data_IF_861961764890
#
_entry.id   IF_861961764890
#
_cell.length_a   1.000
_cell.length_b   1.000
_cell.length_c   1.000
_cell.angle_alpha   90.00
_cell.angle_beta   90.00
_cell.angle_gamma   90.00
#
_symmetry.space_group_name_H-M   'P 1'
#
loop_
_entity.id
_entity.type
_entity.pdbx_description
1 polymer ?
#
# COMPACT_ATOMS: atom_id res chain seq x y z
N UNK A 1 22.32 -1.38 37.34
CA UNK A 1 21.68 -2.02 36.05
C UNK A 1 20.92 -0.64 35.82
N UNK A 2 20.83 0.14 35.25
CA UNK A 2 19.67 1.22 35.13
C UNK A 2 18.53 0.51 34.65
N UNK A 3 17.43 0.60 34.82
CA UNK A 3 15.78 0.64 34.40
C UNK A 3 15.87 1.20 33.50
N UNK A 4 15.71 0.72 31.81
CA UNK A 4 15.83 1.38 30.35
C UNK A 4 14.77 2.59 31.12
N UNK A 5 15.42 3.74 30.43
CA UNK A 5 14.40 5.23 30.81
C UNK A 5 12.94 4.45 29.67
N UNK A 6 12.05 5.12 30.79
CA UNK A 6 10.78 4.91 29.89
C UNK A 6 10.22 6.00 28.66
N UNK A 7 11.16 6.48 28.36
CA UNK A 7 11.75 7.56 27.35
C UNK A 7 11.85 6.84 25.78
N UNK A 8 12.76 5.71 26.41
CA UNK A 8 13.75 4.79 25.10
C UNK A 8 12.47 3.94 25.00
N UNK A 9 12.21 3.46 26.00
CA UNK A 9 11.11 2.18 25.47
C UNK A 9 9.65 2.78 24.58
N UNK A 10 9.52 3.37 24.83
CA UNK A 10 8.28 4.31 24.19
C UNK A 10 8.38 4.89 22.74
N UNK A 11 9.89 5.00 22.58
CA UNK A 11 11.00 6.00 21.59
C UNK A 11 10.97 4.42 20.55
N UNK A 12 11.47 3.50 21.13
CA UNK A 12 11.48 1.98 20.42
C UNK A 12 10.13 1.48 19.68
N UNK A 13 8.85 1.35 20.78
CA UNK A 13 8.01 0.97 20.46
C UNK A 13 6.86 1.93 19.34
N UNK A 14 7.22 3.18 19.70
CA UNK A 14 6.74 4.03 18.28
C UNK A 14 7.42 3.63 17.07
N UNK A 15 8.43 3.70 17.27
CA UNK A 15 9.10 3.30 15.88
C UNK A 15 8.64 1.53 15.08
N UNK A 16 8.70 0.71 15.80
CA UNK A 16 8.56 -0.38 15.90
C UNK A 16 6.79 -0.77 14.90
N UNK A 17 5.98 0.31 15.44
CA UNK A 17 4.30 0.79 15.27
C UNK A 17 4.58 1.51 13.68
N UNK A 18 5.47 2.35 13.62
CA UNK A 18 5.63 2.95 12.73
C UNK A 18 5.47 2.27 11.61
N UNK A 19 6.84 1.09 11.77
CA UNK A 19 7.14 0.34 10.96
C UNK A 19 6.36 -0.78 10.22
N UNK A 20 5.87 -1.50 11.74
CA UNK A 20 4.43 -2.08 11.21
C UNK A 20 3.20 -1.07 10.24
N UNK A 21 2.83 -0.38 10.88
CA UNK A 21 2.20 0.38 10.15
C UNK A 21 2.60 0.55 7.92
N UNK A 22 3.51 0.76 8.04
CA UNK A 22 4.23 1.20 6.72
C UNK A 22 4.48 -0.19 6.01
N UNK A 23 4.30 -1.08 6.70
CA UNK A 23 4.66 -2.22 5.65
C UNK A 23 3.08 -3.06 5.31
N UNK A 24 2.19 -3.07 6.45
CA UNK A 24 0.83 -3.18 5.96
C UNK A 24 0.25 -2.15 5.47
N UNK A 25 0.31 -0.91 5.14
CA UNK A 25 0.38 -0.38 3.93
C UNK A 25 0.55 -0.73 2.35
N UNK A 26 2.14 -1.08 2.47
CA UNK A 26 2.80 -1.48 1.57
C UNK A 26 2.03 -2.89 0.81
N UNK A 27 1.79 -3.86 1.93
CA UNK A 27 1.12 -5.09 1.52
C UNK A 27 -0.43 -5.15 0.99
N UNK A 28 -0.98 -3.64 1.71
CA UNK A 28 -2.23 -3.36 0.95
C UNK A 28 -2.57 -2.80 -0.69
N UNK A 29 -1.40 -1.76 -0.86
CA UNK A 29 -1.47 -1.43 -1.74
C UNK A 29 -1.03 -2.52 -2.81
N UNK A 30 0.30 -3.56 -3.03
CA UNK A 30 0.94 -4.86 -3.56
C UNK A 30 -0.44 -5.81 -3.59
N UNK A 31 -1.52 -5.52 -3.28
CA UNK A 31 -2.54 -6.70 -3.50
C UNK A 31 -3.95 -6.27 -4.04
N UNK A 32 -3.97 -4.77 -3.90
CA UNK A 32 -5.25 -4.12 -4.81
C UNK A 32 -4.39 -4.15 -5.87
N UNK A 33 -3.40 -3.66 -6.41
CA UNK A 33 -2.26 -4.13 -7.49
C UNK A 33 -2.41 -5.01 -8.21
N UNK A 34 -2.37 -6.33 -7.81
CA UNK A 34 -2.12 -7.62 -8.01
C UNK A 34 -3.63 -8.39 -8.50
N UNK A 35 -4.53 -7.83 -7.43
CA UNK A 35 -6.11 -8.12 -8.22
C UNK A 35 -6.46 -7.28 -9.27
N UNK A 36 -6.24 -5.68 -9.27
CA UNK A 36 -6.00 -5.52 -10.45
C UNK A 36 -5.74 -5.82 -12.18
N UNK A 37 -4.24 -6.22 -11.90
CA UNK A 37 -3.58 -6.83 -12.93
C UNK A 37 -4.54 -8.17 -12.94
N UNK A 38 -4.47 -9.09 -12.17
CA UNK A 38 -5.76 -10.71 -12.39
C UNK A 38 -6.93 -10.15 -13.28
N UNK A 39 -7.59 -8.77 -12.79
CA UNK A 39 -8.95 -8.13 -13.64
C UNK A 39 -8.73 -8.23 -14.59
N UNK A 40 -7.42 -7.52 -15.26
CA UNK A 40 -7.40 -6.91 -16.50
C UNK A 40 -6.86 -8.44 -17.23
N UNK A 41 -6.13 -9.18 -16.73
CA UNK A 41 -5.96 -10.37 -17.73
C UNK A 41 -6.92 -11.46 -17.41
N UNK A 42 -7.90 -11.23 -16.77
CA UNK A 42 -9.38 -12.00 -17.05
C UNK A 42 -10.01 -11.18 -18.37
N UNK A 43 -10.30 -9.87 -17.99
CA UNK A 43 -10.44 -9.24 -19.31
C UNK A 43 -10.21 -9.10 -20.82
N UNK A 44 -8.87 -9.20 -21.02
CA UNK A 44 -8.24 -9.43 -21.86
C UNK A 44 -8.40 -10.97 -22.51
N UNK A 45 -8.18 -11.68 -21.43
CA UNK A 45 -7.73 -13.45 -22.39
C UNK A 45 -9.25 -14.39 -22.29
N UNK A 46 -9.75 -13.46 -21.10
CA UNK A 46 -11.20 -14.51 -20.85
C UNK A 46 -12.20 -14.04 -21.45
N UNK A 47 -12.51 -13.06 -22.02
CA UNK A 47 -13.76 -11.98 -22.03
C UNK A 47 -13.07 -11.35 -23.80
N UNK A 48 -11.93 -11.48 -24.02
CA UNK A 48 -11.75 -10.77 -25.45
C UNK A 48 -11.85 -9.53 -25.44
N UNK A 49 -11.59 -8.89 -24.62
CA UNK A 49 -11.51 -7.19 -24.53
C UNK A 49 -10.38 -6.29 -25.22
N UNK A 50 -10.22 -5.38 -26.08
CA UNK A 50 -9.39 -5.03 -26.35
C UNK A 50 -8.71 -4.61 -25.15
N UNK A 51 -7.29 -4.70 -25.21
CA UNK A 51 -6.34 -4.57 -24.22
C UNK A 51 -5.82 -3.15 -23.76
N UNK A 52 -6.14 -1.90 -24.53
CA UNK A 52 -5.83 -0.84 -24.56
C UNK A 52 -7.27 -0.22 -23.81
N UNK A 53 -8.33 -0.45 -24.05
CA UNK A 53 -9.56 -0.18 -23.36
C UNK A 53 -9.57 -1.18 -21.83
N UNK A 54 -9.33 -2.00 -21.75
CA UNK A 54 -8.94 -2.81 -20.22
C UNK A 54 -7.47 -2.34 -19.41
N UNK A 55 -7.20 -1.85 -20.03
CA UNK A 55 -5.81 -0.58 -19.74
C UNK A 55 -6.05 0.67 -19.01
N UNK A 56 -7.41 0.89 -18.98
CA UNK A 56 -7.65 2.29 -18.58
C UNK A 56 -8.33 2.17 -16.77
N UNK A 57 -9.06 1.02 -16.69
CA UNK A 57 -9.46 0.90 -15.55
C UNK A 57 -7.86 0.91 -14.56
N UNK A 58 -6.79 0.16 -14.93
CA UNK A 58 -5.89 -0.85 -14.38
C UNK A 58 -4.64 0.58 -14.19
N UNK A 59 -4.93 2.03 -15.10
CA UNK A 59 -4.13 3.11 -15.02
C UNK A 59 -5.00 3.89 -13.75
N UNK A 60 -6.48 3.70 -13.71
CA UNK A 60 -7.30 4.55 -13.04
C UNK A 60 -7.02 3.87 -11.51
N UNK A 61 -7.12 2.68 -11.63
CA UNK A 61 -6.77 1.95 -10.03
C UNK A 61 -5.58 2.40 -9.79
N UNK A 62 -4.34 2.50 -10.47
CA UNK A 62 -2.75 2.87 -10.01
C UNK A 62 -2.67 3.84 -10.04
N UNK A 63 -3.00 5.03 -10.29
CA UNK A 63 -3.07 6.42 -9.72
C UNK A 63 -4.13 6.68 -8.57
N UNK A 64 -5.33 6.42 -7.86
CA UNK A 64 -5.87 6.13 -6.78
C UNK A 64 -4.70 5.32 -6.25
N UNK A 65 -4.46 3.93 -6.17
CA UNK A 65 -3.63 3.62 -5.08
C UNK A 65 -2.30 4.36 -4.57
N UNK A 66 -1.78 5.13 -6.07
CA UNK A 66 -0.41 5.84 -5.76
C UNK A 66 -0.62 6.86 -4.50
N UNK A 67 -2.03 7.72 -4.83
CA UNK A 67 -2.34 8.67 -4.32
C UNK A 67 -2.62 8.57 -2.78
N UNK A 68 -3.79 7.53 -2.48
CA UNK A 68 -3.63 7.02 -1.37
C UNK A 68 -2.71 6.46 -0.50
N UNK A 69 -1.32 5.33 -1.14
CA UNK A 69 -0.48 5.48 -0.50
C UNK A 69 0.35 6.87 -0.09
N UNK A 70 0.67 8.05 -1.06
CA UNK A 70 1.16 8.97 -0.73
C UNK A 70 0.48 9.38 0.31
N UNK A 71 -1.08 9.80 0.52
CA UNK A 71 -1.96 10.21 1.56
C UNK A 71 -1.36 9.55 3.21
N UNK A 72 -0.77 8.10 2.81
CA UNK A 72 -1.36 7.30 4.41
C UNK A 72 0.43 7.37 4.68
N UNK A 73 1.25 7.11 3.81
CA UNK A 73 2.97 7.70 4.05
C UNK A 73 2.76 8.85 4.63
N UNK A 74 2.23 9.85 4.64
CA UNK A 74 2.28 11.35 4.92
C UNK A 74 1.87 11.13 6.48
N UNK A 75 0.66 10.64 6.39
CA UNK A 75 0.03 10.22 8.02
C UNK A 75 1.23 9.16 9.33
N UNK A 76 1.57 8.77 8.56
CA UNK A 76 2.58 7.71 9.10
C UNK A 76 3.68 8.48 9.72
N UNK A 77 4.15 9.32 8.54
CA UNK A 77 5.52 10.08 9.15
C UNK A 77 4.76 11.25 10.02
N UNK A 78 4.15 11.92 9.86
CA UNK A 78 3.55 12.89 11.04
C UNK A 78 3.10 12.41 12.04
N UNK A 79 2.93 11.37 12.80
CA UNK A 79 2.83 10.32 14.08
C UNK A 79 4.33 10.17 14.54
#
# INVERSE_FOLDING_TARGET
>A
MGFPDPETELAVLKDKERTSAFIRLLVTVLLIDAVAIAGYLVLVYQFGWDGMTAFIPLLVTAIITGAYYQAKNREIRQR
#
